data_IF_695947555672
#
_entry.id   IF_695947555672
#
_cell.length_a   1.000
_cell.length_b   1.000
_cell.length_c   1.000
_cell.angle_alpha   90.00
_cell.angle_beta   90.00
_cell.angle_gamma   90.00
#
_symmetry.space_group_name_H-M   'P 1'
#
loop_
_entity.id
_entity.type
_entity.pdbx_description
1 polymer ?
#
# COMPACT_ATOMS: atom_id res chain seq x y z
N UNK A 1 29.73 -0.86 2.74
CA UNK A 1 28.98 -0.48 3.36
C UNK A 1 27.32 0.40 2.37
N UNK A 2 26.43 -0.07 2.77
CA UNK A 2 25.17 -0.32 1.61
C UNK A 2 24.55 1.11 1.45
N UNK A 3 24.95 2.31 2.25
CA UNK A 3 24.08 3.59 1.79
C UNK A 3 24.37 4.68 3.89
N UNK A 4 25.67 5.09 3.40
CA UNK A 4 25.74 5.89 4.77
C UNK A 4 25.38 7.50 4.56
N UNK A 5 24.51 7.90 3.57
CA UNK A 5 23.72 9.16 4.02
C UNK A 5 22.20 8.86 4.41
N UNK A 6 22.00 7.24 4.42
CA UNK A 6 20.44 6.87 5.00
C UNK A 6 20.89 6.54 6.15
N UNK A 7 22.06 6.46 6.75
CA UNK A 7 22.04 6.48 8.18
C UNK A 7 21.63 7.27 9.24
N UNK A 8 21.04 6.37 10.06
CA UNK A 8 19.68 7.12 11.21
C UNK A 8 19.02 8.22 9.71
N UNK A 9 18.14 7.59 8.83
CA UNK A 9 17.16 8.51 8.20
C UNK A 9 15.98 8.21 8.56
N UNK A 10 14.79 9.01 8.58
CA UNK A 10 14.01 8.99 8.76
C UNK A 10 13.18 8.14 7.21
N UNK A 11 12.45 7.57 7.01
CA UNK A 11 12.53 7.13 5.04
C UNK A 11 10.72 7.02 5.22
N UNK A 12 10.02 7.62 4.56
CA UNK A 12 8.25 6.93 4.04
C UNK A 12 8.37 6.14 2.71
N UNK A 13 7.85 4.92 2.66
CA UNK A 13 7.82 4.40 2.29
C UNK A 13 6.06 4.33 1.71
N UNK A 14 5.86 5.17 0.13
CA UNK A 14 4.25 4.43 0.22
C UNK A 14 4.44 3.36 -0.52
N UNK A 15 3.61 2.61 0.01
CA UNK A 15 3.34 0.84 -0.72
C UNK A 15 1.71 0.83 -0.67
N UNK A 16 1.68 -0.43 -1.28
CA UNK A 16 0.20 -0.99 -1.61
C UNK A 16 0.94 -2.73 -0.97
N UNK A 17 0.44 -3.63 -1.81
CA UNK A 17 0.70 -4.95 -1.58
C UNK A 17 2.48 -5.45 -1.41
N UNK A 18 2.55 -5.43 -2.42
CA UNK A 18 3.93 -6.73 -2.73
C UNK A 18 4.98 -5.72 -3.36
N UNK A 19 4.74 -4.89 -4.08
CA UNK A 19 5.49 -4.16 -5.00
C UNK A 19 6.68 -3.33 -4.24
N UNK A 20 6.81 -2.73 -3.18
CA UNK A 20 7.43 -2.17 -2.14
C UNK A 20 8.33 -3.07 -1.50
N UNK A 21 7.71 -4.39 -1.76
CA UNK A 21 9.14 -5.37 -0.39
C UNK A 21 10.42 -5.73 -0.58
N UNK A 22 10.79 -5.38 -1.95
CA UNK A 22 12.55 -5.44 -1.60
C UNK A 22 13.08 -4.28 -1.15
N UNK A 23 12.51 -3.16 -1.56
CA UNK A 23 12.89 -2.01 -1.10
C UNK A 23 12.66 -1.66 0.18
N UNK A 24 11.79 -1.97 0.82
CA UNK A 24 11.07 -2.02 2.20
C UNK A 24 12.44 -3.06 3.44
N UNK A 25 13.05 -4.13 2.87
CA UNK A 25 13.70 -4.91 3.05
C UNK A 25 15.36 -4.36 3.00
N UNK A 26 15.77 -3.89 2.00
CA UNK A 26 16.84 -3.26 1.71
C UNK A 26 16.83 -2.10 2.88
N UNK A 27 15.81 -1.47 2.99
CA UNK A 27 15.85 0.12 3.84
C UNK A 27 16.23 -0.26 5.77
N UNK A 28 15.15 -1.75 5.70
CA UNK A 28 15.17 -2.23 6.93
C UNK A 28 16.95 -2.65 7.24
N UNK A 29 17.88 -3.17 6.65
CA UNK A 29 19.12 -3.35 6.82
C UNK A 29 20.01 -2.45 6.95
N UNK A 30 19.58 -1.14 6.26
CA UNK A 30 20.34 0.43 6.62
C UNK A 30 20.57 0.39 7.99
N UNK A 31 21.76 0.42 8.65
CA UNK A 31 21.80 0.92 9.98
C UNK A 31 21.05 2.06 10.93
N UNK A 32 19.79 1.82 12.24
CA UNK A 32 19.42 3.05 12.36
C UNK A 32 18.30 3.60 11.93
N UNK A 33 18.16 2.69 10.61
CA UNK A 33 16.79 3.75 10.07
C UNK A 33 15.79 3.26 10.52
N UNK A 34 14.95 4.79 10.54
CA UNK A 34 13.42 4.29 11.18
C UNK A 34 12.39 4.54 9.39
N UNK A 35 11.63 3.77 9.40
CA UNK A 35 10.90 3.09 8.04
C UNK A 35 9.43 2.87 8.56
N UNK A 36 9.03 4.02 7.85
CA UNK A 36 7.43 4.19 8.05
C UNK A 36 6.56 4.06 6.51
N UNK A 37 5.96 2.67 6.66
CA UNK A 37 5.03 2.16 5.61
C UNK A 37 4.07 2.69 5.82
N UNK A 38 3.76 3.43 4.78
CA UNK A 38 1.96 4.36 3.87
C UNK A 38 1.03 3.48 3.33
N UNK A 39 -0.04 3.42 4.00
CA UNK A 39 -0.68 1.93 3.42
C UNK A 39 -2.10 2.90 3.36
N UNK A 40 -2.97 2.38 1.99
CA UNK A 40 -4.46 2.50 2.44
C UNK A 40 -4.71 1.05 2.80
N UNK A 41 -6.31 1.25 3.11
CA UNK A 41 -7.07 0.51 3.29
C UNK A 41 -8.32 0.26 2.35
N UNK A 42 -7.77 0.27 0.80
CA UNK A 42 -9.12 0.03 -0.10
C UNK A 42 -9.16 -0.61 -0.69
N UNK A 43 -8.50 -2.03 -0.46
CA UNK A 43 -8.63 -3.30 -1.12
C UNK A 43 -9.62 -3.82 -0.24
N UNK A 44 -10.87 -4.31 -1.75
CA UNK A 44 -11.88 -5.25 -2.00
C UNK A 44 -12.25 -6.44 -1.87
N UNK A 45 -10.71 -7.37 -2.50
CA UNK A 45 -10.86 -8.28 -3.21
C UNK A 45 -11.00 -9.34 -2.26
N UNK A 46 -11.32 -10.25 -3.16
CA UNK A 46 -11.95 -11.94 -2.05
C UNK A 46 -12.25 -11.76 -0.67
N UNK A 47 -11.48 -12.48 0.32
CA UNK A 47 -11.70 -12.47 1.75
C UNK A 47 -11.77 -11.11 2.16
N UNK A 48 -10.90 -10.43 2.12
CA UNK A 48 -10.92 -8.44 2.32
C UNK A 48 -12.19 -7.95 2.10
N UNK A 49 -12.68 -8.03 0.84
CA UNK A 49 -14.09 -7.65 0.39
C UNK A 49 -15.42 -8.59 1.82
N UNK A 50 -15.26 -9.77 1.79
CA UNK A 50 -16.10 -10.64 2.48
C UNK A 50 -16.11 -9.75 3.54
N UNK A 51 -14.67 -9.86 4.46
CA UNK A 51 -14.82 -8.83 5.85
C UNK A 51 -15.47 -7.38 6.10
N UNK A 52 -14.91 -6.79 4.84
CA UNK A 52 -15.40 -5.48 4.65
C UNK A 52 -16.68 -5.33 4.67
N UNK A 53 -17.67 -6.30 4.18
CA UNK A 53 -19.19 -6.49 3.90
C UNK A 53 -19.89 -6.99 5.23
N UNK A 54 -19.18 -8.11 5.42
CA UNK A 54 -19.10 -8.36 7.24
C UNK A 54 -19.39 -7.55 8.61
N UNK A 55 -18.38 -6.55 8.28
CA UNK A 55 -18.15 -5.83 9.53
C UNK A 55 -17.73 -4.17 8.91
N UNK A 56 -19.33 -3.65 8.24
CA UNK A 56 -19.46 -2.07 7.95
C UNK A 56 -18.58 -1.29 8.31
N UNK A 57 -17.47 -0.52 7.84
CA UNK A 57 -16.54 0.45 8.47
C UNK A 57 -15.41 0.24 8.37
N UNK A 58 -14.67 -1.22 8.54
CA UNK A 58 -13.76 -1.87 8.22
C UNK A 58 -13.05 -1.40 6.93
N UNK A 59 -11.90 -0.78 6.72
CA UNK A 59 -10.92 -1.28 6.22
C UNK A 59 -10.05 -2.56 5.57
N UNK A 60 -9.81 -2.89 4.33
CA UNK A 60 -9.46 -3.76 3.90
C UNK A 60 -7.98 -4.10 4.89
N UNK A 61 -7.52 -4.80 5.37
CA UNK A 61 -6.59 -5.64 5.93
C UNK A 61 -5.27 -6.14 5.62
N UNK A 62 -5.30 -6.67 3.57
CA UNK A 62 -4.74 -7.71 3.06
C UNK A 62 -3.36 -7.17 3.20
N UNK A 63 -3.49 -5.29 2.60
CA UNK A 63 -1.89 -4.69 2.43
C UNK A 63 -1.37 -4.54 3.87
N UNK A 64 -1.85 -3.80 5.11
CA UNK A 64 -1.12 -4.12 6.41
C UNK A 64 -0.57 -5.24 6.44
N UNK A 65 -1.40 -6.43 6.58
CA UNK A 65 -0.92 -7.94 6.74
C UNK A 65 0.74 -8.52 5.46
N UNK A 66 0.04 -7.98 4.24
CA UNK A 66 1.29 -8.58 3.28
C UNK A 66 2.67 -7.74 3.70
N UNK A 67 2.53 -6.35 4.00
CA UNK A 67 3.49 -5.24 4.88
C UNK A 67 4.39 -5.67 6.46
N UNK A 68 3.63 -6.66 6.80
CA UNK A 68 4.20 -7.29 8.02
C UNK A 68 5.25 -8.46 7.54
N UNK A 69 5.14 -9.10 6.69
CA UNK A 69 5.91 -10.20 6.05
C UNK A 69 6.78 -9.54 5.47
N UNK A 70 7.02 -7.71 5.05
CA UNK A 70 8.55 -8.08 4.72
C UNK A 70 9.79 -7.97 5.32
N UNK A 71 10.28 -7.87 6.51
CA UNK A 71 10.97 -8.07 7.08
C UNK A 71 11.21 -9.67 7.61
N UNK A 72 10.42 -10.58 7.29
CA UNK A 72 10.60 -11.57 7.35
C UNK A 72 11.95 -12.45 6.39
N UNK A 73 12.78 -13.42 7.34
CA UNK A 73 13.88 -14.08 6.90
C UNK A 73 13.50 -15.54 7.25
N UNK A 74 13.83 -16.03 5.55
CA UNK A 74 14.08 -17.83 6.40
C UNK A 74 15.28 -18.43 7.23
N UNK A 75 14.50 -19.28 7.77
CA UNK A 75 15.54 -19.79 8.77
C UNK A 75 15.39 -19.35 10.43
N UNK A 76 14.65 -18.83 10.65
CA UNK A 76 14.46 -17.84 12.37
C UNK A 76 13.20 -18.91 12.32
N UNK A 77 13.01 -20.10 12.88
CA UNK A 77 11.86 -20.86 13.22
C UNK A 77 10.35 -20.22 13.63
N UNK A 78 10.55 -19.07 14.62
CA UNK A 78 9.45 -18.05 15.44
C UNK A 78 9.15 -17.15 13.66
N UNK A 79 10.36 -16.71 13.09
CA UNK A 79 9.32 -15.77 11.84
C UNK A 79 8.99 -16.59 11.01
N UNK A 80 9.18 -17.90 10.68
CA UNK A 80 8.59 -18.60 9.91
C UNK A 80 7.15 -18.86 10.38
N UNK A 81 7.01 -19.40 11.74
CA UNK A 81 5.91 -19.40 12.61
C UNK A 81 5.24 -18.34 12.26
N UNK A 82 5.29 -16.79 12.48
CA UNK A 82 4.68 -15.82 11.90
C UNK A 82 4.55 -15.76 10.80
N UNK A 83 4.87 -15.71 9.80
CA UNK A 83 4.87 -15.81 8.76
C UNK A 83 3.49 -16.99 8.26
N UNK A 84 3.50 -18.21 9.14
CA UNK A 84 2.89 -19.38 8.98
C UNK A 84 1.37 -18.53 9.04
N UNK A 85 1.56 -17.93 10.47
CA UNK A 85 0.08 -17.33 10.96
C UNK A 85 -0.33 -16.50 9.67
N UNK A 86 0.22 -15.82 9.65
CA UNK A 86 -0.24 -14.04 9.10
C UNK A 86 -0.64 -14.64 7.16
N UNK A 87 0.14 -15.79 6.53
CA UNK A 87 -0.24 -16.34 5.13
C UNK A 87 -1.60 -17.63 5.68
N UNK A 88 -1.62 -18.11 6.53
CA UNK A 88 -2.40 -19.27 6.41
C UNK A 88 -3.47 -19.37 6.01
N UNK A 89 -4.09 -19.77 4.88
CA UNK A 89 -5.48 -19.72 4.48
C UNK A 89 -6.22 -20.39 4.47
N UNK A 90 -7.59 -20.81 5.25
CA UNK A 90 -7.93 -20.98 6.11
C UNK A 90 -8.77 -22.25 4.59
N UNK A 91 -9.42 -23.83 5.17
CA UNK A 91 -9.76 -24.63 4.02
C UNK A 91 -10.99 -23.88 3.27
N UNK A 92 -11.56 -24.31 2.65
CA UNK A 92 -12.26 -23.92 1.72
C UNK A 92 -13.91 -23.95 2.12
N UNK A 93 -14.15 -24.89 3.48
CA UNK A 93 -15.21 -25.18 3.78
C UNK A 93 -14.96 -24.80 5.55
N UNK A 94 -14.13 -24.11 5.41
CA UNK A 94 -13.71 -23.49 7.33
C UNK A 94 -14.88 -22.92 7.84
N UNK A 95 -15.38 -23.42 9.43
CA UNK A 95 -16.25 -23.01 9.97
C UNK A 95 -15.51 -22.38 11.37
N UNK A 96 -16.66 -21.78 11.98
CA UNK A 96 -16.58 -20.84 13.26
C UNK A 96 -16.19 -21.98 14.10
N UNK A 97 -16.33 -23.49 14.29
CA UNK A 97 -15.78 -23.89 15.14
C UNK A 97 -14.10 -24.43 15.06
N UNK A 98 -13.28 -23.89 13.22
CA UNK A 98 -12.39 -24.54 13.17
C UNK A 98 -11.37 -23.38 13.65
N UNK A 99 -11.93 -21.78 13.94
CA UNK A 99 -11.16 -20.75 13.75
C UNK A 99 -11.02 -20.97 15.87
N UNK A 100 -11.97 -21.30 16.06
CA UNK A 100 -12.04 -22.11 17.77
C UNK A 100 -11.12 -22.32 18.45
N UNK A 101 -10.87 -23.85 17.28
CA UNK A 101 -9.85 -24.53 17.34
C UNK A 101 -8.65 -24.08 17.55
N UNK A 102 -8.23 -22.90 16.30
CA UNK A 102 -6.94 -22.49 16.21
C UNK A 102 -6.69 -21.19 17.39
N UNK A 103 -7.22 -20.53 17.66
CA UNK A 103 -7.72 -19.84 18.91
C UNK A 103 -7.06 -20.32 20.21
N UNK A 104 -7.69 -21.75 20.76
CA UNK A 104 -7.51 -22.44 21.71
C UNK A 104 -5.80 -23.10 21.84
N UNK A 105 -5.24 -23.62 20.54
CA UNK A 105 -4.10 -24.26 20.39
C UNK A 105 -3.33 -22.76 20.11
N UNK A 106 -3.24 -21.88 19.89
CA UNK A 106 -2.91 -20.88 20.09
C UNK A 106 -2.40 -20.52 21.31
N UNK A 107 -3.46 -20.48 22.40
CA UNK A 107 -3.66 -20.27 23.71
C UNK A 107 -2.98 -21.22 24.46
N UNK A 108 -3.29 -22.31 24.05
CA UNK A 108 -2.57 -23.52 24.30
C UNK A 108 -0.89 -24.09 24.11
N UNK A 109 -0.59 -23.11 23.09
CA UNK A 109 0.67 -23.33 22.54
C UNK A 109 0.83 -24.39 21.76
N UNK A 110 -0.09 -25.10 21.62
CA UNK A 110 -0.40 -26.84 20.58
C UNK A 110 -0.03 -26.25 19.17
N UNK A 111 -0.41 -24.99 18.42
CA UNK A 111 -0.70 -24.66 17.32
C UNK A 111 0.23 -23.40 17.41
N UNK A 112 1.10 -23.41 16.06
CA UNK A 112 2.38 -22.64 15.89
C UNK A 112 3.53 -22.59 17.00
N UNK A 113 3.56 -23.44 18.25
CA UNK A 113 4.81 -23.60 19.02
C UNK A 113 5.95 -22.60 19.09
N UNK A 114 6.24 -22.41 17.93
CA UNK A 114 7.89 -21.44 17.97
C UNK A 114 7.21 -20.12 18.16
N UNK A 115 5.75 -19.89 18.13
CA UNK A 115 5.78 -17.86 18.19
C UNK A 115 5.76 -17.73 19.88
N UNK A 116 6.85 -16.53 20.09
CA UNK A 116 6.34 -15.58 21.40
C UNK A 116 5.19 -16.22 21.95
N UNK A 117 4.89 -16.58 23.33
CA UNK A 117 4.46 -16.24 23.85
C UNK A 117 3.26 -15.30 24.20
N UNK A 118 3.51 -14.33 24.00
CA UNK A 118 3.29 -12.90 23.93
C UNK A 118 2.24 -12.69 22.62
N UNK A 119 2.92 -12.83 21.47
CA UNK A 119 2.39 -13.28 19.98
C UNK A 119 1.14 -14.33 19.80
N UNK A 120 1.79 -15.34 20.70
CA UNK A 120 0.27 -16.39 20.85
C UNK A 120 -0.84 -15.88 21.29
N UNK A 121 -0.99 -15.62 22.76
CA UNK A 121 -1.60 -15.06 23.43
C UNK A 121 -2.51 -13.72 22.13
N UNK A 122 -1.88 -12.81 22.10
CA UNK A 122 -2.26 -11.65 21.28
C UNK A 122 -3.28 -12.01 19.63
N UNK A 123 -2.97 -13.09 19.28
CA UNK A 123 -3.32 -13.64 18.19
C UNK A 123 -4.83 -14.39 18.53
N UNK A 124 -4.81 -15.26 19.62
CA UNK A 124 -5.69 -16.09 20.05
C UNK A 124 -6.68 -15.54 20.60
N UNK A 125 -6.28 -14.16 21.23
CA UNK A 125 -7.47 -13.23 22.11
C UNK A 125 -7.99 -12.51 20.88
N UNK A 126 -7.02 -12.00 19.24
CA UNK A 126 -8.20 -11.69 18.43
C UNK A 126 -8.97 -12.53 17.54
N UNK A 127 -8.40 -13.44 17.78
CA UNK A 127 -9.46 -14.50 16.61
C UNK A 127 -11.01 -14.59 17.46
N UNK A 128 -10.86 -15.23 19.07
CA UNK A 128 -11.67 -15.31 19.91
C UNK A 128 -12.98 -13.67 20.02
N UNK A 129 -12.13 -12.66 19.80
CA UNK A 129 -13.06 -11.80 19.90
C UNK A 129 -13.85 -11.92 18.85
N UNK A 130 -13.00 -12.36 17.73
CA UNK A 130 -13.90 -12.64 15.84
C UNK A 130 -14.86 -13.90 15.81
N UNK A 131 -14.55 -14.25 16.77
CA UNK A 131 -15.23 -16.19 17.25
C UNK A 131 -16.81 -15.51 17.76
N UNK A 132 -16.61 -14.68 19.05
CA UNK A 132 -17.90 -14.64 19.69
C UNK A 132 -18.95 -13.54 18.98
N UNK A 133 -18.03 -12.22 18.08
CA UNK A 133 -19.17 -11.92 16.92
C UNK A 133 -19.67 -12.54 15.95
N UNK A 134 -19.15 -13.71 15.45
CA UNK A 134 -19.53 -14.69 14.78
C UNK A 134 -20.87 -15.37 15.15
N UNK A 135 -20.73 -15.51 16.17
CA UNK A 135 -22.11 -15.99 17.31
C UNK A 135 -22.95 -14.81 17.46
N UNK A 136 -22.98 -14.16 17.81
CA UNK A 136 -23.95 -13.01 17.40
C UNK A 136 -24.43 -12.55 16.31
N UNK A 137 -23.64 -12.58 14.92
CA UNK A 137 -24.14 -12.24 13.75
C UNK A 137 -23.46 -13.51 12.89
N UNK A 138 -24.01 -14.68 12.61
CA UNK A 138 -23.56 -15.75 11.59
C UNK A 138 -23.71 -14.94 9.67
N UNK A 139 -22.45 -15.45 9.48
CA UNK A 139 -22.82 -15.05 7.54
C UNK A 139 -21.58 -14.83 6.53
N UNK A 140 -20.40 -14.46 7.64
CA UNK A 140 -19.00 -14.91 7.07
C UNK A 140 -18.84 -16.23 6.38
N UNK A 141 -18.22 -15.75 5.40
CA UNK A 141 -17.35 -16.97 4.68
C UNK A 141 -16.32 -16.77 5.26
N UNK A 142 -15.34 -18.39 5.93
CA UNK A 142 -14.19 -18.23 6.61
C UNK A 142 -13.37 -18.46 5.44
N UNK A 143 -14.07 -19.11 4.25
CA UNK A 143 -13.40 -20.22 3.29
C UNK A 143 -12.17 -19.36 2.61
N UNK A 144 -10.97 -19.70 2.16
CA UNK A 144 -10.12 -18.82 2.05
C UNK A 144 -9.42 -17.57 2.76
N UNK A 145 -9.64 -17.33 3.58
CA UNK A 145 -9.65 -15.90 4.43
C UNK A 145 -7.97 -16.35 5.05
N UNK A 146 -7.52 -15.69 4.91
CA UNK A 146 -6.05 -15.60 5.44
C UNK A 146 -6.38 -14.80 7.10
N UNK A 147 -5.52 -16.11 7.64
CA UNK A 147 -5.74 -15.66 9.08
C UNK A 147 -5.47 -14.77 9.71
N UNK A 148 -4.23 -13.92 9.05
CA UNK A 148 -3.85 -12.84 9.65
C UNK A 148 -4.81 -11.88 9.25
N UNK A 149 -5.56 -11.56 8.50
CA UNK A 149 -7.09 -10.67 7.84
C UNK A 149 -7.90 -10.76 9.12
N UNK A 150 -8.28 -12.23 9.79
CA UNK A 150 -9.31 -12.35 10.80
C UNK A 150 -8.43 -11.95 12.27
N UNK A 151 -7.50 -12.10 12.30
CA UNK A 151 -6.48 -11.11 13.64
C UNK A 151 -6.46 -10.18 12.92
N UNK A 152 -6.85 -9.04 12.05
CA UNK A 152 -7.01 -7.92 11.84
C UNK A 152 -8.37 -7.66 11.93
N UNK A 153 -8.77 -8.19 12.14
CA UNK A 153 -10.67 -7.91 12.28
C UNK A 153 -10.90 -8.45 13.65
N UNK A 154 -10.50 -9.40 14.33
CA UNK A 154 -10.54 -9.38 15.59
C UNK A 154 -9.82 -8.27 16.61
N UNK A 155 -8.87 -7.66 16.41
CA UNK A 155 -8.58 -6.74 17.18
C UNK A 155 -9.08 -5.44 16.46
N UNK A 156 -9.69 -5.01 15.57
CA UNK A 156 -10.83 -4.15 15.04
C UNK A 156 -11.81 -4.07 15.76
N UNK A 157 -12.41 -5.37 15.97
CA UNK A 157 -13.43 -5.55 16.93
C UNK A 157 -13.53 -4.75 18.48
N UNK A 158 -12.10 -5.37 18.92
CA UNK A 158 -11.61 -5.39 20.52
C UNK A 158 -11.25 -3.69 20.74
N UNK A 159 -10.98 -3.25 19.71
CA UNK A 159 -10.63 -1.52 19.64
C UNK A 159 -11.33 -0.84 19.74
N UNK A 160 -12.66 -1.00 19.91
CA UNK A 160 -13.72 -0.39 19.37
C UNK A 160 -14.06 0.42 18.12
N UNK A 161 -13.53 -0.36 16.80
CA UNK A 161 -13.51 -0.29 15.45
C UNK A 161 -12.38 0.85 14.79
N UNK A 162 -11.81 0.82 15.92
CA UNK A 162 -10.88 1.73 15.27
C UNK A 162 -9.52 0.97 14.64
N UNK A 163 -9.52 0.89 13.42
CA UNK A 163 -8.46 0.28 12.05
C UNK A 163 -6.89 0.78 12.26
N UNK A 164 -6.61 1.76 12.95
CA UNK A 164 -5.40 2.50 13.24
C UNK A 164 -5.06 2.02 14.33
N UNK A 165 -5.94 1.67 15.65
CA UNK A 165 -5.76 1.31 16.41
C UNK A 165 -5.09 -0.34 16.15
N UNK A 166 -6.03 -1.01 15.40
CA UNK A 166 -6.05 -2.71 15.06
C UNK A 166 -4.30 -2.76 14.01
N UNK A 167 -3.80 -1.64 13.55
CA UNK A 167 -2.57 -1.65 13.33
C UNK A 167 -1.64 -1.54 13.79
N UNK A 168 -1.65 -0.75 14.77
CA UNK A 168 -0.37 -0.61 16.00
C UNK A 168 -0.72 -1.77 16.39
N UNK A 169 -1.62 -2.12 17.17
CA UNK A 169 -1.59 -3.63 18.19
C UNK A 169 -1.27 -4.93 17.08
N UNK A 170 -1.64 -5.18 16.39
CA UNK A 170 -0.48 -6.01 15.20
C UNK A 170 0.57 -6.15 15.25
N UNK A 171 1.15 -4.61 14.43
CA UNK A 171 2.27 -4.39 14.65
C UNK A 171 3.32 -4.35 15.89
N UNK A 172 3.05 -4.05 16.74
CA UNK A 172 3.47 -4.45 18.04
C UNK A 172 3.73 -6.25 18.48
N UNK A 173 2.52 -6.92 18.35
CA UNK A 173 2.48 -8.03 19.05
C UNK A 173 2.82 -9.08 17.80
N UNK A 174 3.68 -8.05 16.37
CA UNK A 174 4.19 -8.96 15.14
C UNK A 174 6.06 -8.55 15.60
N UNK A 175 6.12 -7.58 16.14
CA UNK A 175 7.36 -6.64 16.90
C UNK A 175 7.97 -6.29 15.42
N UNK A 176 7.03 -5.63 14.58
CA UNK A 176 7.47 -5.16 13.11
C UNK A 176 8.16 -4.43 13.32
N UNK A 177 9.70 -4.38 12.54
CA UNK A 177 10.78 -3.22 12.39
C UNK A 177 10.16 -2.33 11.55
N UNK A 178 8.94 -2.41 11.10
CA UNK A 178 8.40 -0.65 10.09
C UNK A 178 7.58 -0.48 11.05
N UNK A 179 7.55 1.21 11.09
CA UNK A 179 6.08 1.62 11.86
C UNK A 179 5.39 1.43 9.90
N UNK A 180 4.21 0.43 10.37
CA UNK A 180 3.39 0.46 9.47
C UNK A 180 1.64 1.56 10.08
N UNK A 181 1.75 2.35 8.68
CA UNK A 181 0.75 3.50 8.91
C UNK A 181 -0.11 3.73 7.91
N UNK A 182 -1.84 3.58 8.55
CA UNK A 182 -2.67 4.24 7.02
C UNK A 182 -2.69 5.28 7.26
N UNK A 183 -2.69 5.42 5.72
CA UNK A 183 -2.92 7.03 5.65
C UNK A 183 -4.11 7.88 5.63
N UNK A 184 -4.97 6.95 5.87
CA UNK A 184 -6.37 7.91 6.52
C UNK A 184 -6.84 7.60 8.09
N UNK A 185 -7.14 8.92 8.32
CA UNK A 185 -7.95 8.21 9.57
C UNK A 185 -9.01 7.29 9.79
N UNK A 186 -9.01 6.69 9.53
CA UNK A 186 -9.72 5.33 9.56
C UNK A 186 -11.10 5.04 9.31
N UNK A 187 -11.42 5.98 8.46
CA UNK A 187 -12.91 6.01 7.64
C UNK A 187 -12.88 4.98 6.47
N UNK A 188 -13.53 4.25 6.29
CA UNK A 188 -14.08 3.27 5.11
C UNK A 188 -14.29 4.41 3.97
N UNK A 189 -13.96 4.03 2.92
CA UNK A 189 -14.25 4.01 1.33
C UNK A 189 -13.81 3.54 0.41
N UNK A 190 -14.75 3.09 -0.91
CA UNK A 190 -14.88 2.09 -2.04
C UNK A 190 -14.43 2.63 -3.02
N UNK A 191 -12.59 2.24 -3.52
CA UNK A 191 -12.38 2.65 -4.56
C UNK A 191 -13.13 2.22 -6.08
N UNK A 192 -13.19 3.44 -7.10
CA UNK A 192 -13.93 3.22 -7.99
C UNK A 192 -12.67 4.03 -9.39
N UNK A 193 -12.78 3.68 -10.38
CA UNK A 193 -12.01 4.20 -11.62
C UNK A 193 -13.00 4.60 -12.73
N UNK A 194 -12.61 5.26 -13.72
CA UNK A 194 -13.27 5.66 -15.02
C UNK A 194 -11.87 5.56 -15.87
N UNK A 195 -12.35 4.60 -17.14
CA UNK A 195 -11.29 4.80 -18.33
C UNK A 195 -11.75 6.10 -19.16
N UNK A 196 -11.16 6.54 -20.14
CA UNK A 196 -10.76 7.37 -21.09
C UNK A 196 -12.00 7.77 -21.84
N UNK A 197 -12.56 6.51 -22.52
CA UNK A 197 -13.78 6.32 -23.13
C UNK A 197 -15.21 6.06 -21.93
N UNK A 198 -14.97 6.53 -21.08
CA UNK A 198 -15.91 6.36 -20.02
C UNK A 198 -16.38 5.37 -19.52
N UNK A 199 -15.88 3.82 -19.69
CA UNK A 199 -16.20 2.37 -19.38
C UNK A 199 -15.75 2.89 -17.31
N UNK A 200 -16.93 2.25 -16.75
CA UNK A 200 -16.80 1.94 -15.13
C UNK A 200 -16.60 0.97 -14.37
N UNK A 201 -14.93 0.99 -13.60
CA UNK A 201 -14.49 -0.25 -13.22
C UNK A 201 -15.17 0.51 -11.48
N UNK A 202 -15.47 -0.49 -11.07
CA UNK A 202 -16.39 -0.62 -9.91
C UNK A 202 -16.18 -0.79 -8.56
N UNK A 203 -14.82 -1.29 -8.59
CA UNK A 203 -13.99 -1.80 -7.27
C UNK A 203 -12.53 -1.68 -7.74
N UNK A 204 -11.78 -2.10 -6.89
CA UNK A 204 -10.11 -2.41 -6.81
C UNK A 204 -10.17 -3.75 -7.45
N UNK A 205 -10.77 -4.89 -7.50
CA UNK A 205 -10.62 -6.21 -8.22
C UNK A 205 -11.04 -5.56 -9.79
N UNK A 206 -11.38 -4.96 -10.12
CA UNK A 206 -11.65 -4.60 -11.42
C UNK A 206 -10.66 -3.61 -12.05
N UNK A 207 -10.40 -2.99 -10.84
CA UNK A 207 -8.97 -2.31 -11.54
C UNK A 207 -7.49 -2.79 -11.76
N UNK A 208 -7.39 -3.75 -10.86
CA UNK A 208 -6.10 -4.82 -11.24
C UNK A 208 -6.32 -6.11 -12.06
N UNK A 209 -7.53 -6.78 -12.54
CA UNK A 209 -7.76 -7.04 -13.78
C UNK A 209 -7.54 -6.88 -15.01
N UNK A 210 -7.01 -8.21 -15.78
CA UNK A 210 -6.81 -8.19 -17.15
C UNK A 210 -7.23 -6.45 -17.60
N UNK A 211 -6.40 -5.74 -18.16
CA UNK A 211 -7.29 -4.36 -18.86
C UNK A 211 -6.60 -4.40 -20.29
N UNK A 212 -7.55 -4.09 -21.45
CA UNK A 212 -7.68 -3.39 -22.44
C UNK A 212 -6.18 -1.84 -22.70
N UNK A 213 -5.56 -1.27 -23.63
CA UNK A 213 -4.49 -0.61 -24.10
C UNK A 213 -5.58 0.88 -23.52
N UNK A 214 -6.95 0.71 -23.37
CA UNK A 214 -7.67 1.85 -23.29
C UNK A 214 -7.40 2.50 -21.59
N UNK A 215 -6.30 3.55 -21.32
CA UNK A 215 -5.98 4.20 -20.03
C UNK A 215 -6.97 4.55 -18.97
N UNK A 216 -6.64 3.86 -17.73
CA UNK A 216 -7.56 4.84 -16.76
C UNK A 216 -7.65 6.41 -16.60
N UNK A 217 -8.75 6.71 -16.23
CA UNK A 217 -8.86 8.56 -16.21
C UNK A 217 -8.96 8.83 -15.02
N UNK A 218 -9.43 8.52 -14.49
CA UNK A 218 -9.88 8.94 -12.85
C UNK A 218 -10.05 8.30 -12.22
N UNK A 219 -10.08 8.20 -10.61
CA UNK A 219 -9.96 7.56 -9.52
C UNK A 219 -11.21 8.53 -8.96
N UNK A 220 -12.02 7.87 -8.19
CA UNK A 220 -12.90 7.91 -7.06
C UNK A 220 -12.87 7.09 -5.69
N UNK A 221 -12.44 7.48 -4.87
CA UNK A 221 -13.07 7.16 -3.23
C UNK A 221 -14.41 7.22 -3.18
N UNK A 222 -15.26 6.44 -3.04
CA UNK A 222 -17.21 6.90 -2.64
C UNK A 222 -17.39 6.48 -1.39
N UNK A 223 -18.61 6.93 -0.98
CA UNK A 223 -18.67 7.28 0.56
C UNK A 223 -19.75 5.48 0.83
N UNK A 224 -19.94 4.59 -0.48
CA UNK A 224 -20.84 3.54 -0.45
C UNK A 224 -20.21 2.09 -1.87
N UNK A 225 -20.36 1.29 -1.93
CA UNK A 225 -19.76 0.52 -3.14
C UNK A 225 -20.92 0.81 -4.26
N UNK A 226 -20.18 0.73 -5.30
CA UNK A 226 -21.17 0.23 -6.36
C UNK A 226 -21.62 -0.38 -7.10
N UNK A 227 -22.69 -1.10 -6.63
CA UNK A 227 -23.96 -2.88 -6.51
C UNK A 227 -23.99 -2.39 -7.83
N UNK A 228 -24.23 -3.93 -8.44
CA UNK A 228 -24.64 -4.17 -9.42
C UNK A 228 -26.03 -3.72 -10.51
N UNK A 229 -26.90 -2.86 -9.13
CA UNK A 229 -27.84 -2.06 -10.00
C UNK A 229 -27.40 -0.81 -9.78
N UNK A 230 -26.54 -0.26 -9.29
CA UNK A 230 -25.97 1.30 -9.45
C UNK A 230 -25.02 1.25 -10.51
N UNK A 231 -24.03 0.47 -11.23
CA UNK A 231 -23.46 0.33 -11.52
C UNK A 231 -24.33 0.44 -13.23
N UNK A 232 -25.27 -0.33 -13.76
CA UNK A 232 -26.45 -0.22 -14.59
C UNK A 232 -26.74 1.62 -14.56
N UNK A 233 -27.58 1.75 -13.37
CA UNK A 233 -27.42 3.12 -13.80
C UNK A 233 -26.36 4.11 -14.41
N UNK A 234 -25.47 3.85 -13.62
CA UNK A 234 -23.93 5.26 -13.99
C UNK A 234 -23.80 4.69 -15.48
N UNK A 235 -23.77 3.79 -15.62
CA UNK A 235 -23.02 2.83 -17.77
C UNK A 235 -24.61 3.79 -18.28
N UNK A 236 -25.14 3.55 -17.81
CA UNK A 236 -26.39 4.45 -18.45
C UNK A 236 -26.40 6.25 -18.98
N UNK A 237 -25.47 7.13 -18.46
CA UNK A 237 -25.10 8.06 -18.27
C UNK A 237 -24.29 8.40 -19.31
N UNK A 238 -24.24 9.74 -19.70
CA UNK A 238 -23.24 10.07 -20.53
C UNK A 238 -21.90 10.11 -19.71
N UNK A 239 -21.44 10.37 -20.40
CA UNK A 239 -19.60 10.43 -19.39
C UNK A 239 -19.41 10.92 -18.41
N UNK A 240 -19.75 12.92 -19.04
CA UNK A 240 -19.66 13.96 -18.37
C UNK A 240 -20.31 13.88 -17.10
N UNK A 241 -21.54 13.18 -17.48
CA UNK A 241 -22.72 13.29 -16.05
C UNK A 241 -22.04 11.82 -15.21
N UNK A 242 -21.69 10.85 -15.73
CA UNK A 242 -21.34 9.67 -15.14
C UNK A 242 -19.58 10.12 -13.78
N UNK A 243 -18.88 11.14 -14.46
CA UNK A 243 -17.96 11.75 -13.87
C UNK A 243 -18.30 12.50 -12.46
N UNK A 244 -19.51 13.53 -13.41
CA UNK A 244 -19.80 14.48 -12.07
C UNK A 244 -20.54 13.27 -10.93
N UNK A 245 -21.25 12.86 -10.84
CA UNK A 245 -21.83 11.76 -10.14
C UNK A 245 -21.07 11.52 -9.56
N UNK A 246 -20.04 10.53 -9.63
CA UNK A 246 -18.68 9.59 -9.01
C UNK A 246 -17.77 10.76 -8.44
N UNK A 247 -17.83 11.87 -8.48
CA UNK A 247 -17.07 12.93 -8.11
C UNK A 247 -17.56 13.71 -6.60
N UNK A 248 -19.16 14.01 -6.70
CA UNK A 248 -20.02 13.72 -5.99
C UNK A 248 -20.45 12.86 -4.32
N UNK A 249 -20.02 11.67 -5.16
CA UNK A 249 -20.29 10.48 -4.29
C UNK A 249 -19.14 10.36 -3.40
N UNK A 250 -18.24 11.32 -3.23
CA UNK A 250 -16.70 11.01 -2.24
C UNK A 250 -17.19 10.42 -0.74
N UNK A 251 -16.16 9.83 -0.13
CA UNK A 251 -16.24 9.79 1.00
C UNK A 251 -16.00 10.94 2.15
N UNK A 252 -15.90 11.18 2.88
CA UNK A 252 -15.61 12.03 3.93
C UNK A 252 -14.41 11.21 4.59
N UNK A 253 -13.12 11.53 4.41
CA UNK A 253 -12.06 11.28 4.60
C UNK A 253 -11.21 12.21 5.56
N UNK A 254 -10.23 11.80 6.39
CA UNK A 254 -9.30 12.28 6.94
C UNK A 254 -7.67 12.15 6.57
N UNK A 255 -6.75 12.52 6.68
CA UNK A 255 -5.24 12.33 7.14
C UNK A 255 -5.12 11.39 8.35
N UNK A 256 -4.92 10.29 8.33
CA UNK A 256 -4.11 9.86 9.77
C UNK A 256 -2.99 11.20 10.11
N UNK A 257 -3.25 11.74 11.71
CA UNK A 257 -1.84 12.21 12.35
C UNK A 257 -0.72 11.71 11.92
N UNK A 258 -0.58 10.50 12.58
CA UNK A 258 0.72 9.61 12.39
C UNK A 258 1.04 9.52 10.70
N UNK A 259 0.42 9.56 10.12
CA UNK A 259 0.93 9.73 8.48
C UNK A 259 1.39 10.91 7.97
N UNK A 260 0.71 12.21 8.52
CA UNK A 260 0.75 13.56 8.51
C UNK A 260 2.65 13.87 9.54
N UNK A 261 2.55 13.01 10.30
CA UNK A 261 3.84 13.53 11.03
C UNK A 261 4.98 12.35 10.48
N UNK A 262 4.96 11.39 10.19
CA UNK A 262 5.51 10.41 9.52
C UNK A 262 6.22 11.40 8.25
N UNK A 263 5.79 11.89 7.19
CA UNK A 263 5.87 12.26 6.01
C UNK A 263 6.63 14.13 6.32
N UNK A 264 6.20 14.69 6.81
CA UNK A 264 6.63 15.94 7.64
C UNK A 264 7.88 15.72 8.22
N UNK A 265 8.28 14.53 8.98
CA UNK A 265 9.93 14.57 9.44
C UNK A 265 10.51 13.37 8.58
N UNK A 266 9.83 13.25 7.60
CA UNK A 266 10.87 12.23 6.79
C UNK A 266 12.24 13.27 5.67
N UNK A 267 13.18 12.24 6.01
CA UNK A 267 14.33 13.22 5.33
C UNK A 267 14.54 12.45 3.97
N UNK A 268 13.48 10.88 3.74
CA UNK A 268 13.45 10.72 1.87
C UNK A 268 11.33 10.52 2.06
N UNK A 269 11.23 10.85 1.03
CA UNK A 269 9.65 9.88 0.10
C UNK A 269 9.91 9.36 -0.68
N UNK A 270 9.67 7.93 -0.45
CA UNK A 270 10.07 6.97 -1.41
C UNK A 270 8.20 6.60 -1.82
N UNK A 271 7.85 6.86 -2.97
CA UNK A 271 6.81 6.55 -3.60
C UNK A 271 6.75 4.99 -4.59
N UNK A 272 6.80 4.51 -3.79
CA UNK A 272 7.10 2.70 -3.94
C UNK A 272 6.89 2.37 -5.34
N UNK A 273 7.27 1.48 -5.97
CA UNK A 273 6.62 0.30 -7.21
C UNK A 273 5.41 0.02 -6.64
N UNK A 274 4.60 -0.55 -7.58
CA UNK A 274 3.70 -1.23 -7.51
C UNK A 274 2.40 -1.07 -7.77
N UNK A 275 1.10 -1.43 -7.75
CA UNK A 275 -0.01 -1.16 -8.68
C UNK A 275 -0.81 0.37 -8.81
N UNK A 276 -0.17 1.31 -9.49
CA UNK A 276 -0.53 2.50 -9.12
C UNK A 276 -2.21 2.82 -8.80
N UNK A 277 -3.25 2.29 -9.72
CA UNK A 277 -4.41 2.96 -9.86
C UNK A 277 -4.91 2.20 -8.35
N UNK A 278 -4.68 1.06 -8.00
CA UNK A 278 -5.08 0.51 -7.07
C UNK A 278 -4.42 0.64 -5.45
N UNK A 279 -3.13 0.82 -5.93
CA UNK A 279 -2.27 0.69 -4.02
C UNK A 279 -2.03 2.03 -4.11
N UNK A 280 -0.56 3.25 -4.85
CA UNK A 280 -0.38 3.78 -4.99
C UNK A 280 -1.54 5.75 -4.53
N UNK A 281 -1.93 5.78 -6.14
CA UNK A 281 -2.88 6.69 -6.13
C UNK A 281 -4.08 7.15 -5.16
N UNK A 282 -4.85 6.08 -4.95
CA UNK A 282 -5.62 5.97 -3.69
C UNK A 282 -4.90 6.47 -2.78
N UNK A 283 -3.69 6.64 -2.47
CA UNK A 283 -3.40 7.29 -0.63
C UNK A 283 -3.17 8.87 -1.17
N UNK A 284 -2.74 9.33 -2.49
CA UNK A 284 -2.54 11.10 -2.84
C UNK A 284 -4.08 11.69 -2.68
N UNK A 285 -5.13 10.61 -2.79
CA UNK A 285 -6.22 11.18 -2.88
C UNK A 285 -6.67 11.70 -1.28
N UNK A 286 -5.94 11.27 -0.53
CA UNK A 286 -6.35 11.89 1.43
C UNK A 286 -6.11 12.93 1.61
N UNK A 287 -7.21 14.02 1.45
CA UNK A 287 -6.91 15.15 1.94
C UNK A 287 -5.59 15.60 2.74
N UNK A 288 -5.01 16.26 2.92
CA UNK A 288 -4.01 16.63 3.53
C UNK A 288 -2.56 16.00 3.53
N UNK A 289 -2.81 14.85 2.61
CA UNK A 289 -1.50 14.30 2.51
C UNK A 289 -0.66 15.36 1.85
N UNK A 290 -1.10 15.78 0.36
CA UNK A 290 -0.08 16.40 -0.19
C UNK A 290 0.51 17.94 0.38
N UNK A 291 0.09 18.40 1.12
CA UNK A 291 0.26 19.58 2.43
C UNK A 291 1.71 19.22 3.30
N UNK A 292 1.30 17.96 4.02
CA UNK A 292 2.54 17.09 4.73
C UNK A 292 3.62 16.77 3.82
N UNK A 293 3.39 16.25 2.55
CA UNK A 293 4.19 16.16 1.56
C UNK A 293 5.39 17.46 0.78
N UNK A 294 4.24 18.86 0.49
CA UNK A 294 4.97 20.10 0.49
C UNK A 294 5.77 20.17 1.45
N UNK A 295 5.79 20.41 2.29
CA UNK A 295 6.38 20.80 3.83
C UNK A 295 7.33 20.15 4.55
N UNK A 296 7.24 19.15 4.15
CA UNK A 296 8.55 17.78 4.43
C UNK A 296 9.89 17.84 4.66
N UNK A 297 10.48 18.13 5.27
CA UNK A 297 11.94 18.26 5.14
C UNK A 297 12.98 17.25 4.17
N UNK A 298 12.25 16.33 3.57
CA UNK A 298 12.99 15.17 2.97
C UNK A 298 13.56 15.85 1.60
N UNK A 299 15.14 15.72 1.79
CA UNK A 299 15.59 15.94 0.88
C UNK A 299 15.42 15.37 -0.22
N UNK A 300 14.52 14.31 -0.65
CA UNK A 300 14.43 13.77 -1.87
C UNK A 300 13.17 13.07 -1.61
N UNK A 301 12.43 13.61 -3.25
CA UNK A 301 10.79 13.00 -3.04
C UNK A 301 10.98 12.10 -4.45
N UNK A 302 11.47 10.61 -4.10
CA UNK A 302 11.45 9.58 -5.66
C UNK A 302 10.04 8.96 -5.61
N UNK A 303 10.58 9.01 -6.98
CA UNK A 303 8.81 7.96 -7.75
C UNK A 303 9.74 7.18 -8.63
N UNK A 304 9.34 5.71 -7.84
CA UNK A 304 10.38 4.78 -8.32
C UNK A 304 9.16 4.38 -9.33
N UNK A 305 9.55 4.06 -10.60
CA UNK A 305 8.88 3.20 -11.37
C UNK A 305 9.20 2.42 -11.40
N UNK A 306 7.46 1.37 -12.02
CA UNK A 306 7.89 -0.44 -12.08
C UNK A 306 8.68 -1.00 -13.01
N UNK A 307 9.58 -1.48 -12.97
CA UNK A 307 10.08 -2.54 -14.25
C UNK A 307 9.53 -3.00 -15.14
N UNK A 308 8.20 -4.02 -14.69
CA UNK A 308 7.22 -4.14 -15.86
C UNK A 308 5.88 -2.91 -15.55
N UNK A 309 5.70 -3.23 -16.40
CA UNK A 309 4.04 -2.44 -16.72
C UNK A 309 3.12 -3.76 -15.72
N UNK A 310 1.93 -3.15 -14.82
CA UNK A 310 1.13 -3.49 -14.02
C UNK A 310 -0.18 -3.58 -15.29
N UNK A 311 -1.68 -4.15 -15.21
CA UNK A 311 -2.31 -4.69 -15.48
C UNK A 311 -3.08 -2.86 -15.50
N UNK A 312 -3.00 -2.41 -14.56
CA UNK A 312 -3.68 -0.78 -14.26
C UNK A 312 -2.93 0.13 -15.19
N UNK A 313 -2.07 -0.03 -15.58
CA UNK A 313 -1.42 1.23 -16.22
C UNK A 313 -1.21 1.16 -17.66
N UNK A 314 -2.31 0.06 -18.59
CA UNK A 314 -2.04 0.08 -20.06
C UNK A 314 -2.11 0.97 -20.63
N UNK A 315 -1.45 1.68 -21.35
CA UNK A 315 -1.88 3.03 -22.44
C UNK A 315 -1.08 4.12 -21.44
N UNK A 316 -0.24 3.86 -20.48
CA UNK A 316 0.37 5.14 -19.67
C UNK A 316 2.24 4.79 -19.37
N UNK A 317 3.09 5.64 -20.11
CA UNK A 317 4.24 5.67 -19.74
C UNK A 317 4.84 5.96 -18.07
N UNK A 318 5.78 5.70 -18.10
CA UNK A 318 6.78 6.54 -16.61
C UNK A 318 6.36 8.09 -16.56
N UNK A 319 6.35 8.78 -17.77
CA UNK A 319 5.86 9.92 -17.75
C UNK A 319 4.69 10.60 -17.49
N UNK A 320 3.82 9.38 -18.49
CA UNK A 320 2.25 9.89 -17.71
C UNK A 320 1.77 9.66 -16.72
N UNK A 321 2.34 8.48 -15.39
CA UNK A 321 2.03 8.36 -14.37
C UNK A 321 2.33 9.35 -13.24
N UNK A 322 3.78 9.97 -13.39
CA UNK A 322 4.46 10.97 -12.99
C UNK A 322 3.45 12.01 -13.04
N UNK A 323 3.24 12.70 -14.24
CA UNK A 323 1.77 13.94 -13.89
C UNK A 323 0.78 13.30 -13.91
N UNK A 324 0.88 12.16 -13.73
CA UNK A 324 -0.88 11.30 -12.90
C UNK A 324 -0.39 11.98 -11.53
N UNK A 325 0.24 11.19 -10.81
CA UNK A 325 0.60 11.42 -9.44
C UNK A 325 0.70 13.17 -9.13
N UNK A 326 1.58 13.70 -9.84
CA UNK A 326 1.17 15.33 -9.31
C UNK A 326 -0.12 15.53 -9.68
N UNK A 327 -0.55 15.17 -10.85
CA UNK A 327 -2.65 15.58 -10.54
C UNK A 327 -3.17 15.46 -9.19
N UNK A 328 -3.08 14.21 -8.70
CA UNK A 328 -3.22 13.30 -7.59
C UNK A 328 -3.21 14.60 -6.25
N UNK A 329 -2.35 14.90 -6.37
CA UNK A 329 -1.19 15.46 -5.39
C UNK A 329 -1.42 17.26 -5.80
N UNK A 330 -2.21 17.61 -6.42
CA UNK A 330 -2.40 19.11 -6.53
C UNK A 330 -1.83 19.67 -7.30
N UNK A 331 -0.69 19.29 -7.71
CA UNK A 331 0.36 20.11 -8.23
C UNK A 331 0.84 19.55 -9.71
N UNK A 332 -0.15 20.05 -10.35
CA UNK A 332 0.05 19.48 -12.19
C UNK A 332 1.54 19.77 -12.88
N UNK A 333 2.03 20.99 -11.85
CA UNK A 333 3.12 21.51 -12.77
C UNK A 333 4.31 20.93 -11.82
N UNK A 334 4.50 20.90 -10.81
CA UNK A 334 5.34 20.03 -9.65
C UNK A 334 6.14 21.56 -8.99
N UNK A 335 5.09 22.29 -9.14
CA UNK A 335 5.24 23.87 -7.97
C UNK A 335 6.12 23.83 -7.01
N UNK A 336 5.23 23.01 -6.28
CA UNK A 336 5.39 22.48 -4.93
C UNK A 336 6.40 21.49 -4.34
N UNK A 337 7.08 20.92 -5.51
CA UNK A 337 8.32 19.95 -5.41
C UNK A 337 7.79 18.66 -5.11
N UNK A 338 6.35 18.46 -5.38
CA UNK A 338 6.03 16.69 -4.76
C UNK A 338 6.73 15.68 -5.13
N UNK A 339 7.48 15.08 -6.35
CA UNK A 339 8.31 15.02 -7.06
C UNK A 339 9.31 15.50 -7.13
N UNK A 340 10.72 14.87 -6.67
CA UNK A 340 12.01 15.78 -6.92
C UNK A 340 12.79 14.97 -8.27
N UNK A 341 12.56 13.88 -7.74
CA UNK A 341 13.41 12.74 -8.74
C UNK A 341 12.45 11.50 -9.71
N UNK A 342 12.95 10.99 -10.25
CA UNK A 342 12.06 9.97 -10.58
C UNK A 342 13.06 8.60 -10.82
N UNK A 343 13.11 7.82 -10.52
CA UNK A 343 13.86 6.55 -10.51
C UNK A 343 13.69 5.35 -11.91
N UNK A 344 14.30 5.27 -12.88
CA UNK A 344 13.93 4.71 -13.59
C UNK A 344 14.93 3.31 -14.19
N UNK A 345 14.32 2.13 -14.18
CA UNK A 345 15.61 0.80 -14.65
C UNK A 345 16.29 1.19 -15.77
N UNK A 346 17.47 0.89 -15.85
CA UNK A 346 18.44 0.91 -16.74
C UNK A 346 18.36 -0.30 -17.92
N UNK A 347 17.39 -0.71 -18.73
CA UNK A 347 17.31 -1.56 -19.49
C UNK A 347 15.54 -2.31 -19.85
N UNK A 348 15.55 -2.93 -21.00
CA UNK A 348 14.72 -2.46 -21.88
C UNK A 348 14.22 -1.60 -22.79
N UNK A 349 14.72 -1.06 -23.84
CA UNK A 349 13.76 -0.42 -24.75
C UNK A 349 12.90 -0.95 -25.72
N UNK A 350 11.60 -0.92 -24.69
CA UNK A 350 10.05 -1.67 -25.20
C UNK A 350 9.43 -1.46 -24.12
N UNK A 351 9.28 -1.33 -23.05
CA UNK A 351 7.95 -1.21 -21.66
C UNK A 351 7.93 0.32 -22.11
N UNK A 352 6.60 0.39 -21.22
CA UNK A 352 6.39 2.26 -21.22
C UNK A 352 7.00 2.43 -19.77
N UNK A 353 7.98 1.51 -18.91
CA UNK A 353 8.62 2.25 -17.91
C UNK A 353 10.12 2.68 -18.34
N UNK A 354 10.19 3.04 -19.08
CA UNK A 354 11.64 3.78 -19.93
C UNK A 354 11.51 5.10 -19.24
N UNK A 355 12.63 5.67 -19.00
CA UNK A 355 13.05 7.34 -18.73
C UNK A 355 12.54 7.53 -20.98
N UNK A 356 11.98 8.93 -20.18
CA UNK A 356 11.67 9.19 -21.52
C UNK A 356 13.16 10.17 -22.70
N UNK A 357 12.96 9.51 -23.81
CA UNK A 357 13.87 9.88 -24.75
C UNK A 357 13.80 11.53 -24.69
N UNK A 358 14.22 12.38 -24.74
CA UNK A 358 14.22 13.71 -24.52
C UNK A 358 15.92 14.61 -23.64
N UNK A 359 16.29 15.50 -23.69
CA UNK A 359 17.42 16.07 -22.99
C UNK A 359 17.00 16.39 -21.31
N UNK A 360 18.25 15.43 -20.72
CA UNK A 360 18.48 15.57 -19.53
C UNK A 360 19.00 16.85 -19.00
N UNK A 361 17.90 17.71 -18.96
CA UNK A 361 17.98 18.88 -18.19
C UNK A 361 17.55 20.27 -19.42
N UNK A 362 16.27 21.17 -19.40
CA UNK A 362 16.55 22.22 -19.29
C UNK A 362 16.44 22.70 -17.64
N UNK A 363 16.94 24.07 -17.51
CA UNK A 363 16.33 24.60 -16.53
C UNK A 363 15.35 24.70 -15.74
N UNK A 364 14.43 23.38 -15.64
CA UNK A 364 12.64 23.41 -15.35
C UNK A 364 12.51 23.35 -14.36
N UNK A 365 11.43 23.64 -13.84
CA UNK A 365 10.53 23.24 -12.46
C UNK A 365 10.48 21.71 -12.38
N UNK A 366 10.45 20.77 -13.62
CA UNK A 366 9.93 19.10 -13.53
C UNK A 366 11.22 18.25 -12.82
N UNK A 367 10.60 17.13 -11.97
CA UNK A 367 11.25 16.19 -11.88
C UNK A 367 12.71 15.77 -12.39
N UNK A 368 13.89 15.73 -11.88
CA UNK A 368 15.18 14.87 -12.10
C UNK A 368 15.14 13.51 -12.57
N UNK A 369 15.43 13.05 -13.57
CA UNK A 369 14.97 11.47 -14.18
C UNK A 369 16.17 10.38 -14.09
N UNK A 370 16.54 10.11 -13.08
CA UNK A 370 17.90 8.71 -13.03
C UNK A 370 17.43 7.86 -13.35
N UNK A 371 18.57 7.64 -13.61
CA UNK A 371 18.41 6.02 -14.63
C UNK A 371 19.09 5.00 -13.80
N UNK A 372 18.94 3.68 -13.47
CA UNK A 372 20.12 2.66 -12.56
C UNK A 372 19.54 1.36 -13.28
N UNK A 373 20.40 0.52 -12.69
CA UNK A 373 20.45 -0.83 -12.74
C UNK A 373 19.64 -1.07 -11.70
N UNK A 374 18.12 -1.28 -11.82
CA UNK A 374 17.48 -1.60 -10.37
C UNK A 374 17.17 -3.40 -10.88
N UNK A 375 17.43 -4.27 -11.38
CA UNK A 375 16.61 -5.47 -11.54
C UNK A 375 17.09 -6.55 -10.47
N UNK A 376 16.48 -7.10 -9.99
CA UNK A 376 16.67 -8.32 -9.40
C UNK A 376 17.30 -9.33 -10.11
N UNK A 377 18.46 -9.86 -10.26
CA UNK A 377 19.15 -10.59 -11.19
C UNK A 377 19.27 -12.00 -10.78
N UNK A 378 18.05 -13.05 -10.25
CA UNK A 378 17.53 -13.68 -9.68
C UNK A 378 16.36 -13.70 -10.69
N UNK A 379 15.21 -12.87 -10.35
CA UNK A 379 14.38 -12.02 -10.67
C UNK A 379 14.24 -11.18 -11.57
N UNK A 380 13.97 -11.69 -12.71
CA UNK A 380 13.72 -10.56 -13.85
C UNK A 380 12.16 -10.64 -13.39
N UNK A 381 12.59 -8.69 -14.00
CA UNK A 381 10.99 -7.92 -14.06
C UNK A 381 10.86 -7.22 -12.45
N UNK A 382 11.83 -7.73 -11.61
CA UNK A 382 11.40 -7.33 -10.20
C UNK A 382 12.63 -6.50 -9.58
N UNK A 383 12.21 -5.31 -8.82
CA UNK A 383 12.97 -4.88 -8.10
C UNK A 383 14.14 -5.44 -6.96
N UNK A 384 15.19 -5.42 -7.46
CA UNK A 384 16.48 -5.22 -5.87
C UNK A 384 16.56 -4.67 -5.14
N UNK A 385 15.90 -4.91 -3.84
CA UNK A 385 16.30 -4.20 -2.81
C UNK A 385 17.35 -3.71 -2.19
N UNK A 386 18.03 -4.15 -2.42
CA UNK A 386 19.47 -3.56 -2.04
C UNK A 386 20.24 -2.52 -3.70
N UNK A 387 19.80 -2.72 -4.73
CA UNK A 387 20.37 -2.00 -6.17
C UNK A 387 19.55 -0.47 -5.82
N UNK A 388 18.14 -0.59 -5.46
CA UNK A 388 17.22 0.35 -5.49
C UNK A 388 17.82 1.21 -4.03
N UNK A 389 17.96 0.63 -3.06
CA UNK A 389 18.11 1.31 -1.83
C UNK A 389 19.53 1.98 -2.13
N UNK A 390 20.87 1.48 -3.22
CA UNK A 390 21.85 2.14 -2.81
C UNK A 390 21.55 3.13 -4.17
N UNK A 391 20.70 3.37 -5.08
CA UNK A 391 20.57 4.19 -6.17
C UNK A 391 19.94 5.75 -5.05
N UNK A 392 18.90 5.17 -4.14
CA UNK A 392 18.32 5.87 -3.11
C UNK A 392 19.07 6.68 -2.37
N UNK A 393 19.95 5.88 -1.85
CA UNK A 393 21.39 6.60 -0.98
C UNK A 393 22.10 7.88 -1.64
N UNK A 394 22.40 7.51 -3.33
CA UNK A 394 23.57 8.29 -4.15
C UNK A 394 22.37 9.77 -4.31
N UNK A 395 21.14 9.41 -4.54
CA UNK A 395 19.95 10.93 -4.48
C UNK A 395 19.82 11.23 -3.53
N UNK A 396 19.78 11.17 -2.34
CA UNK A 396 19.74 11.54 -1.05
C UNK A 396 21.30 12.46 -0.70
N UNK A 397 22.40 11.85 -1.12
CA UNK A 397 23.52 12.29 -0.52
C UNK A 397 23.75 13.23 -1.67
N UNK A 398 23.64 13.12 -3.00
CA UNK A 398 23.94 14.22 -4.14
C UNK A 398 22.84 15.41 -3.78
N UNK A 399 21.77 15.11 -3.26
CA UNK A 399 20.60 16.29 -3.41
C UNK A 399 21.35 17.28 -1.81
N UNK A 400 21.88 16.39 -0.77
CA UNK A 400 22.29 17.58 0.36
C UNK A 400 23.76 18.03 0.39
N UNK A 401 24.37 17.70 -0.83
CA UNK A 401 25.27 18.63 -0.85
C UNK A 401 25.42 19.83 -1.89
N UNK A 402 24.24 19.68 -2.86
CA UNK A 402 23.84 21.01 -3.12
C UNK A 402 22.84 22.04 -2.50
N UNK A 403 22.23 21.66 -1.33
CA UNK A 403 21.42 22.06 -0.35
C UNK A 403 22.55 23.21 0.82
N UNK A 404 23.92 22.56 0.73
CA UNK A 404 25.32 23.06 1.54
C UNK A 404 25.73 24.30 1.37
N UNK A 405 25.41 24.79 0.03
CA UNK A 405 26.56 25.96 -1.14
C UNK A 405 25.98 26.99 -1.00
#
# INVERSE_FOLDING_TARGET
>A
MIAPYLDRASVVLFSGGRGGASIARGLLGVPDLDLSVLINGYDNGQSTGALRRYLPGMLGPSDFRKNLLLHLHGGDPRQEALKGVLDHRLPARATRKDLDRLADGLARGTAYGMLPPRTRAAVARDLSVLTEALDDRPGLELGDCALGNLVFAGAYLRLGRDFNAAIRSCAEAFESPARLVNVTGGENAFLVALKQDGRLLADEADIVAPQDAVAISDLFLLDRPVTPRRRAVLEALPDEHRRRVLARGGAEISLNPEAGDAVAHADLIVYGPGTPHSSLLPSYLTPGIADAIAVSRAAAKVFVVNIEDDHDVQGLDARALVNRTLRYLGDPRNERRMVTHVLCHAGSAGTGSAAPEGPAGSAGTGPRWVTADLEDPRRPGVHSGTRTVAALARIVGETSLLGTG
#
